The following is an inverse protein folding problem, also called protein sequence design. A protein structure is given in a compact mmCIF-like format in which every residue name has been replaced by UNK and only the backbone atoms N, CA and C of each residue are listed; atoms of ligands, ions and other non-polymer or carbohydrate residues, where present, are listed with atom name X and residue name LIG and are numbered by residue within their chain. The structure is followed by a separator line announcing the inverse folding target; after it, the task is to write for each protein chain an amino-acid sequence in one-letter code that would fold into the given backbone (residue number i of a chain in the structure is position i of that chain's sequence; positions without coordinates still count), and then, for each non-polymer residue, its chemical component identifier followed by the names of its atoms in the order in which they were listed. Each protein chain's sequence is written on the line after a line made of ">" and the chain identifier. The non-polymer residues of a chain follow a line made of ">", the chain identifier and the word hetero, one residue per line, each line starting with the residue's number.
data_IF_492237572070
#
_entry.id   IF_492237572070
#
_cell.length_a   1.000
_cell.length_b   1.000
_cell.length_c   1.000
_cell.angle_alpha   90.00
_cell.angle_beta   90.00
_cell.angle_gamma   90.00
#
_symmetry.space_group_name_H-M   'P 1'
#
loop_
_entity.id
_entity.type
_entity.pdbx_description
1 polymer ?
#
# COMPACT_ATOMS: atom_id res chain seq x y z
N UNK A 1 -30.68 -7.60 -4.94
CA UNK A 1 -29.23 -7.75 -4.88
C UNK A 1 -28.38 -7.32 -5.60
N UNK A 2 -27.54 -5.81 -5.81
CA UNK A 2 -26.45 -5.55 -6.26
C UNK A 2 -25.05 -6.77 -6.26
N UNK A 3 -24.74 -7.62 -6.88
CA UNK A 3 -23.19 -7.77 -6.32
C UNK A 3 -22.33 -7.23 -6.25
N UNK A 4 -21.53 -6.90 -5.21
CA UNK A 4 -20.30 -6.01 -4.86
C UNK A 4 -19.43 -6.38 -6.11
N UNK A 5 -19.51 -5.20 -6.28
CA UNK A 5 -18.15 -4.91 -7.90
C UNK A 5 -16.98 -5.17 -7.25
N UNK A 6 -16.63 -6.38 -8.00
CA UNK A 6 -14.62 -6.44 -7.43
C UNK A 6 -13.86 -6.08 -8.53
N UNK A 7 -12.68 -5.32 -7.85
CA UNK A 7 -11.51 -4.86 -9.16
C UNK A 7 -10.66 -5.51 -8.46
N UNK A 8 -9.73 -5.88 -9.79
CA UNK A 8 -8.50 -6.59 -9.43
C UNK A 8 -7.42 -5.35 -9.53
N UNK A 9 -6.16 -6.02 -8.55
CA UNK A 9 -5.00 -5.25 -8.32
C UNK A 9 -3.95 -5.82 -8.12
N UNK A 10 -2.90 -5.55 -8.42
CA UNK A 10 -1.07 -6.64 -7.76
C UNK A 10 -0.29 -5.88 -7.20
N UNK A 11 -0.28 -6.67 -5.52
CA UNK A 11 0.37 -6.40 -4.71
C UNK A 11 1.58 -7.40 -4.67
N UNK A 12 3.04 -7.09 -4.98
CA UNK A 12 4.23 -7.10 -5.37
C UNK A 12 4.08 -8.63 -5.78
N UNK A 13 3.69 -8.29 -7.27
CA UNK A 13 3.64 -9.23 -8.46
C UNK A 13 1.88 -10.20 -8.15
N UNK A 14 1.71 -9.90 -6.67
CA UNK A 14 0.33 -11.20 -6.49
C UNK A 14 -0.59 -10.65 -7.06
N UNK A 15 -1.65 -11.19 -8.09
CA UNK A 15 -3.15 -10.46 -8.01
C UNK A 15 -4.37 -10.71 -6.84
N UNK A 16 -4.82 -9.51 -6.28
CA UNK A 16 -5.62 -9.51 -5.21
C UNK A 16 -7.14 -8.77 -5.64
N UNK A 17 -8.23 -9.44 -5.56
CA UNK A 17 -9.85 -9.29 -5.85
C UNK A 17 -10.09 -8.03 -4.31
N UNK A 18 -10.75 -7.43 -4.44
CA UNK A 18 -10.91 -6.23 -3.69
C UNK A 18 -12.28 -5.74 -4.28
N UNK A 19 -13.05 -5.15 -3.51
CA UNK A 19 -14.59 -4.82 -3.25
C UNK A 19 -14.16 -3.36 -3.56
N UNK A 20 -15.31 -2.52 -4.68
CA UNK A 20 -14.72 -1.04 -5.22
C UNK A 20 -15.01 -0.13 -4.02
N UNK A 21 -14.05 0.73 -4.18
CA UNK A 21 -13.77 1.66 -2.91
C UNK A 21 -12.87 1.22 -1.93
N UNK A 22 -12.56 0.20 -1.68
CA UNK A 22 -11.54 -0.57 -0.81
C UNK A 22 -9.82 0.51 -0.89
N UNK A 23 -9.30 0.79 0.14
CA UNK A 23 -7.98 1.44 0.25
C UNK A 23 -6.95 0.08 -0.47
N UNK A 24 -6.03 1.14 -0.47
CA UNK A 24 -4.61 0.49 -1.26
C UNK A 24 -4.30 -0.82 0.14
N UNK A 25 -4.41 -0.12 1.43
CA UNK A 25 -4.07 -0.90 2.61
C UNK A 25 -4.99 -2.27 2.40
N UNK A 26 -6.33 -2.16 2.41
CA UNK A 26 -6.79 -2.97 2.36
C UNK A 26 -6.64 -3.98 1.21
N UNK A 27 -6.27 -3.85 0.11
CA UNK A 27 -5.65 -4.66 -1.07
C UNK A 27 -4.31 -5.28 -0.43
N UNK A 28 -3.64 -4.74 0.30
CA UNK A 28 -2.25 -5.05 0.79
C UNK A 28 -2.72 -6.06 1.67
N UNK A 29 -3.48 -5.78 2.81
CA UNK A 29 -4.28 -6.77 3.51
C UNK A 29 -4.83 -7.74 3.17
N UNK A 30 -5.87 -8.35 2.11
CA UNK A 30 -5.93 -8.89 1.26
C UNK A 30 -4.68 -10.27 0.72
N UNK A 31 -3.57 -9.52 0.21
CA UNK A 31 -2.20 -9.74 -0.22
C UNK A 31 -1.33 -10.89 0.50
N UNK A 32 -1.32 -9.90 1.37
CA UNK A 32 -0.58 -10.50 3.03
C UNK A 32 -0.79 -9.71 4.15
N UNK A 33 -1.51 -9.96 5.37
CA UNK A 33 -2.21 -9.14 6.49
C UNK A 33 -0.91 -8.68 7.34
N UNK A 34 -0.01 -9.82 7.32
CA UNK A 34 1.61 -9.21 7.64
C UNK A 34 2.21 -8.09 7.53
N UNK A 35 2.39 -7.75 6.53
CA UNK A 35 2.96 -6.87 5.70
C UNK A 35 1.71 -5.58 5.75
N UNK A 36 0.34 -5.61 6.10
CA UNK A 36 -0.60 -4.65 6.04
C UNK A 36 0.06 -4.08 7.67
N UNK A 37 -0.13 -5.09 9.02
CA UNK A 37 0.14 -4.73 10.20
C UNK A 37 1.62 -4.03 9.80
N UNK A 38 2.73 -4.20 9.40
CA UNK A 38 4.01 -3.73 9.43
C UNK A 38 3.34 -2.00 8.93
N UNK A 39 2.73 -1.84 7.68
CA UNK A 39 2.39 -0.59 7.20
C UNK A 39 1.17 -0.18 8.08
N UNK A 40 0.75 -0.62 8.78
CA UNK A 40 -0.20 -0.20 9.65
C UNK A 40 0.60 0.63 11.08
N UNK A 41 2.11 0.04 11.16
CA UNK A 41 3.20 0.26 12.03
C UNK A 41 3.85 1.60 11.55
N UNK A 42 3.81 1.85 10.70
CA UNK A 42 4.75 2.93 9.89
C UNK A 42 6.27 2.06 9.33
N UNK A 43 6.29 0.85 9.65
CA UNK A 43 7.92 0.49 9.34
C UNK A 43 8.01 -0.46 7.64
N UNK A 44 6.63 -0.50 7.14
CA UNK A 44 6.78 -0.82 5.50
C UNK A 44 5.86 0.90 4.95
N UNK A 45 5.92 0.88 4.19
CA UNK A 45 4.96 1.92 2.98
C UNK A 45 4.80 1.63 1.97
N UNK A 46 3.45 2.04 1.39
CA UNK A 46 2.83 1.21 -0.18
C UNK A 46 3.33 2.27 -0.92
N UNK A 47 3.78 1.83 -2.27
CA UNK A 47 4.29 2.60 -3.46
C UNK A 47 3.96 1.82 -4.59
N UNK A 48 3.28 2.78 -5.60
CA UNK A 48 2.49 2.30 -6.61
C UNK A 48 4.10 1.74 -7.75
N UNK A 49 3.46 1.74 -9.39
CA UNK A 49 4.16 0.93 -9.93
C UNK A 49 5.81 2.03 -10.67
N UNK A 50 5.84 3.07 -10.09
CA UNK A 50 6.86 4.54 -10.19
C UNK A 50 7.55 4.15 -9.20
N UNK A 51 7.42 3.42 -7.97
CA UNK A 51 7.93 3.35 -6.85
C UNK A 51 7.87 4.81 -5.93
N UNK A 52 6.61 5.40 -6.07
CA UNK A 52 6.33 6.47 -5.48
C UNK A 52 5.50 6.27 -3.98
N UNK A 53 5.87 6.83 -2.98
CA UNK A 53 4.91 6.82 -2.02
C UNK A 53 3.86 7.20 -2.08
N UNK A 54 2.66 6.23 -1.98
CA UNK A 54 1.09 6.73 -1.82
C UNK A 54 0.64 6.08 -0.20
N UNK A 55 -0.50 7.61 0.08
CA UNK A 55 -1.22 7.12 1.33
C UNK A 55 -1.93 6.07 1.48
N UNK A 56 -1.59 5.21 2.49
CA UNK A 56 -2.36 3.88 2.83
C UNK A 56 -3.67 3.93 2.52
N UNK A 57 -4.70 5.39 2.57
CA UNK A 57 -6.01 5.34 3.06
C UNK A 57 -6.96 5.35 0.83
N UNK A 58 -5.52 5.89 0.38
CA UNK A 58 -5.79 5.92 -0.91
C UNK A 58 -6.42 5.05 -1.40
N UNK A 59 -8.22 5.27 -2.28
CA UNK A 59 -8.66 4.49 -3.04
C UNK A 59 -8.04 3.61 -3.98
N UNK A 60 -7.78 2.46 -4.42
CA UNK A 60 -7.25 1.40 -4.90
C UNK A 60 -8.26 1.59 -6.31
N UNK A 61 -7.88 1.56 -7.33
CA UNK A 61 -7.80 1.54 -8.96
C UNK A 61 -7.84 0.07 -9.58
N UNK A 62 -8.65 -0.23 -10.48
CA UNK A 62 -8.40 -1.59 -11.15
C UNK A 62 -7.17 -1.60 -12.16
N UNK A 63 -6.60 -2.44 -11.85
CA UNK A 63 -5.21 -3.14 -12.47
C UNK A 63 -4.02 -2.21 -11.64
N UNK A 64 -4.33 -1.25 -10.69
CA UNK A 64 -3.40 -0.85 -9.52
C UNK A 64 -2.64 -1.63 -9.13
N UNK A 65 -0.67 -1.31 -9.53
CA UNK A 65 0.35 -2.34 -9.18
C UNK A 65 1.01 -1.42 -7.99
N UNK A 66 0.94 -2.29 -6.58
CA UNK A 66 1.12 -1.94 -5.29
C UNK A 66 2.48 -2.45 -5.16
N UNK A 67 3.29 -2.52 -3.96
CA UNK A 67 4.56 -2.65 -3.54
C UNK A 67 5.15 -2.27 -2.33
N UNK A 68 4.73 -3.31 -1.35
CA UNK A 68 5.33 -2.68 -0.14
C UNK A 68 6.33 -2.99 -0.02
N UNK A 69 7.21 -1.39 0.76
CA UNK A 69 8.50 -1.40 0.51
C UNK A 69 9.03 -1.19 2.05
N UNK A 70 10.54 -1.14 2.68
CA UNK A 70 10.57 -0.66 3.73
C UNK A 70 10.67 0.84 3.76
N UNK A 71 9.96 0.98 4.81
CA UNK A 71 10.12 2.62 5.10
C UNK A 71 11.40 3.69 5.80
N UNK A 72 12.47 3.00 5.14
CA UNK A 72 13.44 3.62 5.30
C UNK A 72 13.12 5.11 4.46
N UNK A 73 12.62 6.24 4.97
CA UNK A 73 12.82 7.63 4.72
C UNK A 73 14.08 7.54 4.71
N UNK A 74 14.92 8.53 3.76
CA UNK A 74 15.94 8.73 4.37
C UNK A 74 15.48 9.62 5.89
N UNK A 75 16.66 8.94 6.54
CA UNK A 75 16.82 9.85 7.64
C UNK A 75 16.13 11.68 8.09
N UNK A 76 15.00 11.50 8.07
CA UNK A 76 14.44 12.98 8.53
C UNK A 76 15.99 13.47 9.58
N UNK A 77 16.80 14.21 8.56
CA UNK A 77 17.60 15.07 9.36
C UNK A 77 16.38 15.93 10.48
N UNK A 78 16.83 15.36 11.76
CA UNK A 78 16.24 16.34 12.93
C UNK A 78 16.98 17.54 12.65
N UNK A 79 16.12 18.65 12.54
CA UNK A 79 16.63 20.18 12.46
C UNK A 79 17.64 20.10 14.34
N UNK A 80 19.07 20.00 13.91
CA UNK A 80 19.66 20.08 14.77
C UNK A 80 20.84 19.02 14.73
N UNK A 81 20.94 17.77 13.66
CA UNK A 81 21.98 17.28 12.59
C UNK A 81 22.96 18.52 12.20
N UNK A 82 23.82 18.60 12.66
CA UNK A 82 24.33 19.51 11.27
C UNK A 82 25.89 18.73 11.78
N UNK A 83 27.11 18.37 10.97
CA UNK A 83 28.43 17.73 10.82
C UNK A 83 29.06 18.22 11.86
#
# INVERSE_FOLDING_TARGET
>A
MTEPKQLRAFVNGSAVYVTLGATVLDAVRAADPAAAGEVEAFTRAIADSRGLVIDAATVVTGGAVLRVVSSRAPKAVRPGDQP
#
